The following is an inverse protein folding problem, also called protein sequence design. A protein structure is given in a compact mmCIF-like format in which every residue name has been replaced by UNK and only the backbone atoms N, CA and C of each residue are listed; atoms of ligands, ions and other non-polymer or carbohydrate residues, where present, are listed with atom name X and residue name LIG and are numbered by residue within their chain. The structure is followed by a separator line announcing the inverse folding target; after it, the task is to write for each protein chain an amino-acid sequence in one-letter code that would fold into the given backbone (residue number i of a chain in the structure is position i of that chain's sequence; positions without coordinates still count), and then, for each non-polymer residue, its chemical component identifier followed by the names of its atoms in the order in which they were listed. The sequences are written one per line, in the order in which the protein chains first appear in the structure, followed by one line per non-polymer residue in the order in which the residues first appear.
data_IF_864127670181
#
_entry.id   IF_864127670181
#
_cell.length_a   1.000
_cell.length_b   1.000
_cell.length_c   1.000
_cell.angle_alpha   90.00
_cell.angle_beta   90.00
_cell.angle_gamma   90.00
#
_symmetry.space_group_name_H-M   'P 1'
#
loop_
_entity.id
_entity.type
_entity.pdbx_description
1 polymer ?
#
# COMPACT_ATOMS: atom_id res chain seq x y z
N UNK A 1 13.98 3.61 -1.80
CA UNK A 1 13.94 2.78 -0.77
C UNK A 1 13.37 3.03 0.24
N UNK A 2 13.06 1.73 1.02
CA UNK A 2 11.99 1.91 2.30
C UNK A 2 11.94 0.51 2.61
N UNK A 3 11.16 0.68 4.16
CA UNK A 3 11.28 -0.43 4.63
C UNK A 3 9.44 -0.95 5.42
N UNK A 4 8.87 -2.16 5.38
CA UNK A 4 7.44 -1.76 5.57
C UNK A 4 7.02 -1.30 6.67
N UNK A 5 8.32 -1.49 8.20
CA UNK A 5 8.07 -0.76 9.35
C UNK A 5 7.61 0.51 9.62
N UNK A 6 8.10 0.96 8.44
CA UNK A 6 7.69 2.70 8.14
C UNK A 6 6.31 3.10 8.37
N UNK A 7 5.54 1.68 7.54
CA UNK A 7 3.92 2.20 7.72
C UNK A 7 3.68 2.08 9.37
N UNK A 8 3.35 3.13 9.50
CA UNK A 8 3.07 2.87 11.13
C UNK A 8 3.20 1.90 12.29
N UNK A 9 4.98 1.73 12.19
CA UNK A 9 5.62 0.76 13.18
C UNK A 9 5.17 -0.70 12.70
N UNK A 10 4.11 -0.83 11.89
CA UNK A 10 3.95 -2.31 11.43
C UNK A 10 2.83 -2.40 10.32
N UNK A 11 2.80 -2.77 9.20
CA UNK A 11 1.96 -2.23 7.86
C UNK A 11 0.38 -3.20 7.99
N UNK A 12 0.53 -4.08 9.09
CA UNK A 12 -1.30 -4.18 9.46
C UNK A 12 -1.94 -3.56 9.89
N UNK A 13 -1.26 -2.09 10.82
CA UNK A 13 -2.00 -1.39 11.37
C UNK A 13 -2.79 -0.29 11.18
N UNK A 14 -2.38 -0.38 9.41
CA UNK A 14 -3.70 0.58 8.97
C UNK A 14 -4.92 -0.22 8.97
N UNK A 15 -4.71 -1.25 8.82
CA UNK A 15 -5.99 -1.89 8.14
C UNK A 15 -7.42 -1.73 9.78
N UNK A 16 -6.20 -2.55 10.75
CA UNK A 16 -7.04 -2.60 12.18
C UNK A 16 -7.50 -0.87 12.22
N UNK A 17 -7.21 0.05 12.48
CA UNK A 17 -7.18 1.23 12.44
C UNK A 17 -8.71 1.80 11.62
N UNK A 18 -7.99 1.22 9.99
CA UNK A 18 -9.60 1.31 9.36
C UNK A 18 -11.01 1.00 9.52
N UNK A 19 -10.48 0.02 9.88
CA UNK A 19 -11.97 -1.22 10.16
C UNK A 19 -12.55 -0.60 11.69
N UNK A 20 -11.65 0.18 12.75
CA UNK A 20 -12.23 0.68 13.40
C UNK A 20 -12.86 1.76 13.33
N UNK A 21 -12.42 3.04 12.37
CA UNK A 21 -12.77 4.12 12.03
C UNK A 21 -13.90 3.87 10.99
N UNK A 22 -14.35 2.90 10.61
CA UNK A 22 -15.81 2.47 9.68
C UNK A 22 -16.83 2.26 9.99
N UNK A 23 -16.20 1.45 11.85
CA UNK A 23 -17.26 1.17 12.27
C UNK A 23 -18.27 1.87 13.07
N UNK A 24 -17.43 3.11 13.35
CA UNK A 24 -18.84 4.04 13.74
C UNK A 24 -19.85 4.99 12.53
N UNK A 25 -19.72 4.59 11.23
CA UNK A 25 -20.36 4.30 10.20
C UNK A 25 -21.50 3.20 10.03
N UNK A 26 -21.41 2.27 10.99
CA UNK A 26 -21.85 0.89 10.56
C UNK A 26 -21.34 0.39 9.34
N UNK A 27 -20.45 0.15 8.88
CA UNK A 27 -19.45 -0.33 7.51
C UNK A 27 -18.57 -1.20 8.11
N UNK A 28 -18.28 -2.01 7.35
CA UNK A 28 -17.55 -2.88 7.92
C UNK A 28 -16.62 -3.41 6.65
N UNK A 29 -15.32 -3.85 6.79
CA UNK A 29 -14.29 -4.43 5.75
C UNK A 29 -15.27 -5.74 5.49
N UNK A 30 -15.53 -6.27 4.27
CA UNK A 30 -16.37 -7.38 3.96
C UNK A 30 -14.23 -8.37 3.70
N UNK A 31 -15.46 -9.69 3.19
CA UNK A 31 -14.54 -10.78 3.04
C UNK A 31 -14.22 -10.64 1.52
N UNK A 32 -12.82 -10.61 1.47
CA UNK A 32 -12.57 -10.53 -0.43
C UNK A 32 -11.91 -9.01 -0.71
N UNK A 33 -12.38 -8.27 -0.08
CA UNK A 33 -11.88 -6.77 -0.19
C UNK A 33 -9.97 -7.01 -0.13
N UNK A 34 -9.23 -6.19 -0.85
CA UNK A 34 -8.04 -5.73 -0.80
C UNK A 34 -7.61 -4.40 -0.83
N UNK A 35 -6.94 -4.50 0.66
CA UNK A 35 -6.78 -2.95 1.67
C UNK A 35 -5.03 -3.16 1.31
N UNK A 36 -5.06 -1.73 0.71
CA UNK A 36 -3.60 -1.21 1.08
C UNK A 36 -3.52 -0.33 2.10
N UNK A 37 -2.39 -0.50 2.80
CA UNK A 37 -2.17 -0.25 4.20
C UNK A 37 -1.58 1.24 4.28
N UNK A 38 -0.71 1.32 3.10
CA UNK A 38 -0.05 2.79 2.94
C UNK A 38 1.37 2.53 2.36
N UNK A 39 2.03 3.63 2.08
CA UNK A 39 3.05 3.80 1.56
C UNK A 39 4.55 3.56 2.75
N UNK A 40 5.50 3.16 2.15
CA UNK A 40 7.06 3.38 2.82
C UNK A 40 8.16 3.66 2.25
N UNK A 41 7.31 4.71 0.92
CA UNK A 41 8.53 5.88 0.29
C UNK A 41 7.53 6.82 -0.18
N UNK A 42 8.17 7.71 -0.33
CA UNK A 42 7.50 9.17 -0.89
C UNK A 42 6.85 9.12 -1.99
N UNK A 43 5.96 9.36 -2.92
CA UNK A 43 5.47 9.30 -3.95
C UNK A 43 6.51 9.56 -4.91
N UNK A 44 7.40 8.97 -6.29
CA UNK A 44 7.81 9.48 -7.63
C UNK A 44 6.79 9.83 -8.34
N UNK A 45 6.88 11.02 -9.46
CA UNK A 45 6.50 11.32 -10.35
C UNK A 45 6.62 10.59 -11.32
N UNK A 46 5.49 10.18 -11.89
CA UNK A 46 5.57 9.33 -13.42
C UNK A 46 5.10 10.44 -14.31
N UNK A 47 5.48 9.76 -15.51
CA UNK A 47 5.46 10.76 -16.58
C UNK A 47 5.52 9.96 -17.98
N UNK A 48 4.99 10.25 -18.99
CA UNK A 48 4.73 9.90 -20.40
C UNK A 48 6.19 8.68 -20.35
N UNK A 49 5.96 7.52 -21.14
CA UNK A 49 7.41 6.84 -21.30
C UNK A 49 8.47 6.67 -20.09
N UNK A 50 7.70 6.48 -18.89
CA UNK A 50 8.23 6.35 -17.78
C UNK A 50 8.25 4.97 -17.48
N UNK A 51 8.74 3.99 -16.82
CA UNK A 51 8.99 2.75 -16.45
C UNK A 51 9.13 2.74 -15.16
N UNK A 52 8.30 1.82 -14.46
CA UNK A 52 8.17 1.78 -12.79
C UNK A 52 9.17 0.10 -12.46
N UNK A 53 10.24 -0.03 -12.02
CA UNK A 53 10.03 -1.39 -11.62
C UNK A 53 10.29 -1.51 -10.12
N UNK A 54 9.20 -1.67 -9.18
CA UNK A 54 9.90 -2.07 -7.53
C UNK A 54 10.03 -3.66 -7.15
N UNK A 55 11.25 -3.31 -6.94
CA UNK A 55 11.51 -4.59 -6.02
C UNK A 55 11.35 -5.08 -4.73
N UNK A 56 10.49 -5.85 -4.16
CA UNK A 56 10.69 -6.25 -3.08
C UNK A 56 11.52 -7.61 -2.29
N UNK A 57 12.78 -7.90 -3.39
CA UNK A 57 13.62 -8.99 -2.65
C UNK A 57 13.09 -10.50 -2.93
N UNK A 58 12.51 -10.59 -1.80
CA UNK A 58 11.82 -12.37 -1.79
C UNK A 58 10.64 -12.29 -1.89
N UNK A 59 10.15 -11.12 -1.80
CA UNK A 59 8.25 -10.88 -1.86
C UNK A 59 7.94 -10.77 -3.62
N UNK A 60 8.87 -10.60 -4.49
CA UNK A 60 8.99 -10.69 -6.12
C UNK A 60 8.78 -8.87 -6.43
N UNK A 61 8.95 -8.78 -7.47
CA UNK A 61 8.61 -7.58 -8.25
C UNK A 61 7.15 -7.17 -8.90
N UNK A 62 6.79 -5.54 -8.63
CA UNK A 62 6.09 -5.14 -9.71
C UNK A 62 6.53 -4.60 -10.79
N UNK A 63 5.88 -3.99 -11.80
CA UNK A 63 6.22 -3.67 -12.95
C UNK A 63 4.89 -2.98 -13.60
N UNK A 64 5.74 -1.59 -14.22
CA UNK A 64 4.33 -0.86 -15.10
C UNK A 64 5.39 0.01 -15.62
N UNK A 65 4.71 0.02 -17.15
CA UNK A 65 5.12 1.42 -18.03
C UNK A 65 4.25 2.38 -18.43
N UNK A 66 4.30 3.80 -18.55
CA UNK A 66 3.35 4.87 -18.74
C UNK A 66 3.17 4.99 -20.06
N UNK A 67 2.25 5.01 -20.82
CA UNK A 67 2.18 5.14 -22.18
C UNK A 67 1.49 6.66 -22.61
#
# INVERSE_FOLDING_TARGET
TGVAAGVLNHPANGVVWLANKLAAHEVALEAGEIILSGSFTRPVAARPGDTFNVDYGALGSVNCHFI
#
